data_IF_215057736694
#
_entry.id   IF_215057736694
#
_cell.length_a   1.000
_cell.length_b   1.000
_cell.length_c   1.000
_cell.angle_alpha   90.00
_cell.angle_beta   90.00
_cell.angle_gamma   90.00
#
_symmetry.space_group_name_H-M   'P 1'
#
loop_
_entity.id
_entity.type
_entity.pdbx_description
1 polymer ?
#
# COMPACT_ATOMS: atom_id res chain seq x y z
N UNK A 1 -3.27 -8.78 -7.01
CA UNK A 1 -1.95 -8.49 -6.73
C UNK A 1 -1.46 -9.01 -5.63
N UNK A 2 0.38 -9.21 -5.93
CA UNK A 2 0.56 -9.91 -4.62
C UNK A 2 1.66 -9.19 -4.29
N UNK A 3 1.64 -8.54 -2.80
CA UNK A 3 2.36 -7.71 -1.96
C UNK A 3 3.72 -8.55 -1.20
N UNK A 4 4.94 -8.38 -1.48
CA UNK A 4 5.67 -9.38 -0.21
C UNK A 4 6.12 -7.96 0.21
N UNK A 5 6.42 -7.07 0.19
CA UNK A 5 7.45 -5.94 0.70
C UNK A 5 6.56 -4.48 -0.10
N UNK A 6 7.06 -3.78 1.90
CA UNK A 6 6.86 -2.28 1.04
C UNK A 6 8.47 -1.41 0.47
N UNK A 7 7.84 -1.20 -0.61
CA UNK A 7 8.96 -0.19 -1.41
C UNK A 7 9.78 0.70 -1.24
N UNK A 8 8.82 1.24 -0.36
CA UNK A 8 9.19 2.92 0.03
C UNK A 8 8.23 3.58 0.81
N UNK A 9 8.32 5.04 1.08
CA UNK A 9 7.22 5.87 1.65
C UNK A 9 6.93 6.76 0.02
N UNK A 10 5.67 7.06 0.16
CA UNK A 10 5.14 8.30 -0.61
C UNK A 10 5.87 9.40 -1.22
N UNK A 11 6.65 9.95 0.10
CA UNK A 11 6.97 11.04 0.03
C UNK A 11 8.65 11.15 -0.39
N UNK A 12 9.12 9.70 -0.47
CA UNK A 12 10.43 9.46 -1.35
C UNK A 12 10.38 9.26 -2.98
N UNK A 13 9.03 9.20 -3.43
CA UNK A 13 8.51 9.02 -4.74
C UNK A 13 8.53 10.50 -5.39
N UNK A 14 8.65 10.84 -6.89
CA UNK A 14 8.06 11.82 -7.16
C UNK A 14 6.70 11.38 -7.96
N UNK A 15 5.67 12.16 -7.74
CA UNK A 15 4.25 10.91 -8.12
C UNK A 15 3.33 12.28 -8.86
N UNK A 16 4.03 13.67 -9.84
CA UNK A 16 3.46 14.27 -9.96
C UNK A 16 2.73 14.12 -11.48
N UNK A 17 3.04 12.97 -12.07
CA UNK A 17 2.65 11.90 -13.36
C UNK A 17 1.84 10.70 -13.03
N UNK A 18 1.28 10.62 -11.80
CA UNK A 18 1.43 9.19 -11.58
C UNK A 18 0.01 9.33 -10.84
N UNK A 19 -0.90 8.38 -11.38
CA UNK A 19 -1.98 8.33 -10.51
C UNK A 19 -1.63 7.25 -9.46
N UNK A 20 -2.08 7.97 -8.43
CA UNK A 20 -1.98 7.43 -6.94
C UNK A 20 -3.42 6.36 -6.51
N UNK A 21 -3.31 5.19 -6.49
CA UNK A 21 -4.33 4.56 -6.22
C UNK A 21 -4.48 4.05 -4.67
N UNK A 22 -4.95 4.53 -3.56
CA UNK A 22 -5.18 3.95 -1.98
C UNK A 22 -5.57 3.12 -1.82
N UNK A 23 -5.22 2.13 -0.75
CA UNK A 23 -5.65 1.14 0.09
C UNK A 23 -6.15 1.68 1.40
N UNK A 24 -7.04 2.06 1.48
CA UNK A 24 -7.62 2.28 2.69
C UNK A 24 -7.55 1.19 3.93
N UNK A 25 -6.83 1.24 4.90
CA UNK A 25 -6.06 0.48 5.59
C UNK A 25 -7.01 0.90 7.37
N UNK A 26 -7.37 0.16 7.93
CA UNK A 26 -7.97 0.34 9.56
C UNK A 26 -6.89 0.22 10.43
N UNK A 27 -6.64 1.30 11.80
CA UNK A 27 -5.96 1.07 12.35
C UNK A 27 -5.58 -0.32 13.48
N UNK A 28 -6.76 -1.16 13.14
CA UNK A 28 -6.42 -2.41 13.93
C UNK A 28 -5.70 -3.03 13.08
N UNK A 29 -6.14 -2.93 11.44
CA UNK A 29 -4.99 -3.75 10.46
C UNK A 29 -3.75 -4.00 10.58
N UNK A 30 -2.91 -2.88 10.91
CA UNK A 30 -1.84 -1.80 10.69
C UNK A 30 -0.63 -3.14 10.47
N UNK A 31 -1.03 -4.49 11.76
CA UNK A 31 -0.40 -5.02 12.74
C UNK A 31 -0.20 -6.59 11.85
N UNK A 32 -0.99 -6.69 11.10
CA UNK A 32 -1.21 -8.20 10.37
C UNK A 32 -0.24 -7.84 9.10
N UNK A 33 0.28 -9.10 9.14
CA UNK A 33 1.19 -8.70 8.00
C UNK A 33 0.77 -9.86 6.86
N UNK A 34 -0.46 -10.16 6.99
CA UNK A 34 -0.86 -10.93 6.05
C UNK A 34 -2.48 -11.11 5.91
N UNK A 35 -2.70 -10.45 4.34
CA UNK A 35 -4.17 -10.03 4.63
C UNK A 35 -4.41 -9.17 2.80
N UNK A 36 -5.92 -8.94 3.05
CA UNK A 36 -6.00 -8.61 1.27
C UNK A 36 -7.11 -7.35 1.72
N UNK A 37 -6.39 -6.49 0.79
CA UNK A 37 -6.68 -5.26 0.76
C UNK A 37 -7.31 -5.13 -0.17
N UNK A 38 -8.28 -3.86 -0.66
CA UNK A 38 -8.54 -3.38 -1.83
C UNK A 38 -8.56 -2.02 -2.05
N UNK A 39 -8.19 -1.75 -3.33
CA UNK A 39 -7.55 -0.06 -3.48
C UNK A 39 -8.98 0.50 -3.96
N UNK A 40 -8.60 2.02 -4.05
CA UNK A 40 -10.02 2.63 -4.48
C UNK A 40 -10.41 2.32 -6.04
N UNK A 41 -9.76 1.74 -6.96
CA UNK A 41 -9.93 1.36 -8.08
C UNK A 41 -10.52 0.36 -8.15
N UNK A 42 -10.40 -0.81 -7.06
CA UNK A 42 -11.23 -1.88 -7.03
C UNK A 42 -10.14 -3.04 -7.02
N UNK A 43 -9.25 -2.83 -7.41
CA UNK A 43 -8.08 -3.86 -7.31
C UNK A 43 -7.94 -4.26 -6.40
N UNK A 44 -7.49 -5.89 -6.16
CA UNK A 44 -7.54 -6.92 -4.91
C UNK A 44 -5.97 -6.83 -4.76
N UNK A 45 -5.61 -6.13 -3.71
CA UNK A 45 -4.17 -6.55 -3.06
C UNK A 45 -3.58 -7.34 -2.25
N UNK A 46 -3.38 -8.47 -1.88
CA UNK A 46 -3.12 -9.31 -1.24
C UNK A 46 -1.94 -8.98 -0.31
N UNK A 47 -1.44 -8.82 0.56
CA UNK A 47 -0.43 -8.34 1.13
C UNK A 47 0.65 -9.89 1.72
N UNK A 48 1.45 -9.52 1.93
CA UNK A 48 2.26 -11.37 2.52
C UNK A 48 3.32 -10.45 2.87
N UNK A 49 3.79 -9.45 3.90
CA UNK A 49 5.22 -9.11 4.34
C UNK A 49 5.91 -9.68 5.80
N UNK A 50 6.94 -10.06 5.43
CA UNK A 50 8.32 -10.87 6.74
C UNK A 50 7.95 -10.23 7.49
N UNK A 51 8.05 -11.18 8.58
CA UNK A 51 8.36 -11.49 10.17
C UNK A 51 8.42 -10.13 10.24
N UNK A 52 8.08 -8.87 11.20
CA UNK A 52 8.80 -7.98 11.99
C UNK A 52 7.91 -6.93 11.29
N UNK A 53 7.62 -6.66 9.65
CA UNK A 53 7.77 -5.68 9.27
C UNK A 53 6.02 -5.49 8.66
N UNK A 54 5.56 -4.16 9.29
CA UNK A 54 4.30 -3.13 9.04
C UNK A 54 3.71 -2.94 8.07
N UNK A 55 2.66 -2.28 8.01
CA UNK A 55 1.96 -1.58 6.69
C UNK A 55 1.84 0.16 8.11
N UNK A 56 1.93 0.91 7.02
CA UNK A 56 2.21 2.23 7.70
C UNK A 56 1.15 3.10 6.86
N UNK A 57 1.06 4.46 7.61
CA UNK A 57 -0.17 5.63 6.38
C UNK A 57 0.94 6.07 5.41
N UNK A 58 0.96 5.61 4.05
CA UNK A 58 1.80 6.08 3.34
C UNK A 58 3.39 5.74 2.89
N UNK A 59 2.48 4.32 3.22
CA UNK A 59 3.49 2.79 2.10
C UNK A 59 3.27 2.91 1.22
N UNK A 60 3.94 2.58 -0.07
CA UNK A 60 3.73 2.32 -1.26
C UNK A 60 4.56 0.62 -1.17
N UNK A 61 3.33 0.20 -1.98
CA UNK A 61 3.27 -1.18 -2.23
C UNK A 61 4.09 -1.62 -3.97
N UNK A 62 3.37 -0.87 -4.44
CA UNK A 62 3.40 -1.07 -6.15
C UNK A 62 3.63 0.14 -6.68
N UNK A 63 4.39 -0.02 -7.73
CA UNK A 63 4.28 1.49 -8.72
C UNK A 63 5.37 1.21 -10.03
N UNK A 64 4.77 1.27 -11.04
CA UNK A 64 5.00 1.41 -12.29
C UNK A 64 5.13 2.98 -12.73
N UNK A 65 5.24 3.15 -14.30
CA UNK A 65 5.11 4.44 -15.28
C UNK A 65 4.08 5.32 -15.16
N UNK A 66 2.61 4.53 -14.99
CA UNK A 66 1.31 5.55 -14.67
C UNK A 66 1.19 5.38 -13.61
N UNK A 67 0.96 4.90 -12.46
CA UNK A 67 0.59 4.54 -11.52
C UNK A 67 0.99 3.79 -10.09
N UNK A 68 0.90 4.20 -8.62
CA UNK A 68 1.43 4.12 -7.92
C UNK A 68 0.29 3.79 -6.46
N UNK A 69 0.18 2.14 -6.07
CA UNK A 69 -0.23 1.83 -4.88
C UNK A 69 0.08 2.21 -3.32
N UNK A 70 -0.69 3.47 -2.85
CA UNK A 70 0.38 3.71 -1.51
C UNK A 70 -1.05 3.24 -0.01
N UNK A 71 -0.73 3.11 0.63
CA UNK A 71 -1.25 2.73 2.17
C UNK A 71 -2.36 4.28 2.58
N UNK A 72 -3.57 4.44 3.25
CA UNK A 72 -3.94 5.63 4.06
C UNK A 72 -4.52 4.77 4.47
N UNK A 73 -4.57 5.44 5.63
CA UNK A 73 -4.68 5.61 7.44
C UNK A 73 -6.61 5.97 7.34
N UNK A 74 -7.60 5.41 7.80
CA UNK A 74 -8.93 5.49 8.37
C UNK A 74 -8.40 6.10 9.73
N UNK A 75 -8.69 7.55 9.82
CA UNK A 75 -9.31 7.99 11.26
C UNK A 75 -10.23 7.61 11.74
#
# INVERSE_FOLDING_TARGET
MIIEKVIGKIEDFDVEDLSIDRVMLDHYDMDKPHQKLRSESGETVAVSLPYGEKLFGGAVLYKDDNKMIAVDLFE
#
